data_IF_007607178047
#
_entry.id   IF_007607178047
#
_cell.length_a   1.000
_cell.length_b   1.000
_cell.length_c   1.000
_cell.angle_alpha   90.00
_cell.angle_beta   90.00
_cell.angle_gamma   90.00
#
_symmetry.space_group_name_H-M   'P 1'
#
loop_
_entity.id
_entity.type
_entity.pdbx_description
1 polymer ?
#
# COMPACT_ATOMS: atom_id res chain seq x y z
N UNK A 1 46.22 -2.15 30.81
CA UNK A 1 45.71 -1.13 30.34
C UNK A 1 45.10 -1.45 29.36
N UNK A 2 43.75 -1.54 29.54
CA UNK A 2 42.63 -2.05 28.19
C UNK A 2 41.88 -1.53 27.43
N UNK A 3 42.15 -0.59 26.30
CA UNK A 3 41.28 -0.07 25.49
C UNK A 3 40.46 -0.20 25.22
N UNK A 4 38.97 -0.22 25.95
CA UNK A 4 37.82 -0.34 25.19
C UNK A 4 37.03 -0.04 23.54
N UNK A 5 37.58 -0.52 23.04
CA UNK A 5 36.93 -0.06 21.76
C UNK A 5 35.22 0.05 21.21
N UNK A 6 34.56 1.07 21.82
CA UNK A 6 32.92 1.14 21.54
C UNK A 6 32.96 1.35 20.14
N UNK A 7 32.05 0.04 19.42
CA UNK A 7 31.89 0.24 18.09
C UNK A 7 30.68 0.75 18.77
N UNK A 8 30.53 1.84 17.79
CA UNK A 8 29.32 2.86 17.33
C UNK A 8 28.38 1.94 16.17
N UNK A 9 27.81 1.63 16.90
CA UNK A 9 26.19 1.22 15.45
C UNK A 9 26.07 2.62 14.77
N UNK A 10 26.99 2.30 13.78
CA UNK A 10 25.80 3.39 12.58
C UNK A 10 24.36 2.72 12.62
N UNK A 11 23.77 3.24 12.97
CA UNK A 11 22.19 3.28 12.53
C UNK A 11 22.18 4.18 11.31
N UNK A 12 22.22 3.76 9.96
CA UNK A 12 21.47 4.07 8.84
C UNK A 12 20.22 4.82 9.37
N UNK A 13 20.26 6.21 8.84
CA UNK A 13 19.36 6.72 9.18
C UNK A 13 18.95 6.82 7.34
N UNK A 14 17.61 6.36 7.39
CA UNK A 14 16.81 6.16 5.74
C UNK A 14 16.39 7.59 5.75
N UNK A 15 16.45 8.41 5.15
CA UNK A 15 16.48 9.79 4.79
C UNK A 15 14.77 9.70 4.43
N UNK A 16 13.72 9.93 4.77
CA UNK A 16 12.17 9.98 4.36
C UNK A 16 12.38 11.33 3.30
N UNK A 17 12.15 11.55 2.11
CA UNK A 17 11.65 12.57 1.63
C UNK A 17 10.52 11.79 0.69
N UNK A 18 9.34 12.33 1.64
CA UNK A 18 7.96 12.20 0.60
C UNK A 18 7.12 12.19 1.75
N UNK A 19 6.44 12.67 2.41
CA UNK A 19 5.59 12.73 3.23
C UNK A 19 4.12 11.41 3.15
N UNK A 20 4.71 10.37 3.64
CA UNK A 20 3.52 9.62 4.31
C UNK A 20 2.58 10.46 4.75
N UNK A 21 0.91 10.47 4.16
CA UNK A 21 -0.23 10.96 5.06
C UNK A 21 0.18 11.43 6.44
N UNK A 22 -0.44 12.33 7.42
CA UNK A 22 0.30 12.56 8.42
C UNK A 22 -0.80 11.40 9.43
N UNK A 23 -1.66 10.65 8.86
CA UNK A 23 -2.48 10.12 10.27
C UNK A 23 -2.04 8.60 10.08
N UNK A 24 -1.46 8.11 9.14
CA UNK A 24 -0.70 7.17 9.02
C UNK A 24 0.82 6.92 8.46
N UNK A 25 2.11 7.88 8.93
CA UNK A 25 3.10 7.73 9.64
C UNK A 25 3.62 7.01 10.08
N UNK A 26 4.85 6.23 9.36
CA UNK A 26 5.44 4.94 10.16
C UNK A 26 5.60 5.15 11.74
N UNK A 27 6.04 6.12 12.30
CA UNK A 27 5.56 6.33 13.88
C UNK A 27 4.31 5.86 14.79
N UNK A 28 3.32 5.91 14.02
CA UNK A 28 1.89 5.15 14.55
C UNK A 28 2.23 3.82 14.29
N UNK A 29 2.43 3.24 13.50
CA UNK A 29 2.87 1.62 13.43
C UNK A 29 4.10 1.17 14.88
N UNK A 30 4.69 1.96 14.38
CA UNK A 30 5.84 1.72 15.63
C UNK A 30 5.45 1.87 17.40
N UNK A 31 4.76 2.75 17.33
CA UNK A 31 3.88 2.86 19.22
C UNK A 31 3.26 1.48 18.70
N UNK A 32 2.37 0.79 18.04
CA UNK A 32 1.49 0.00 18.00
C UNK A 32 2.08 -2.05 18.34
N UNK A 33 3.80 -0.94 18.14
CA UNK A 33 4.61 -2.27 18.31
C UNK A 33 5.39 -2.85 16.99
N UNK A 34 4.73 -2.53 15.84
CA UNK A 34 5.38 -2.69 14.25
C UNK A 34 6.88 -2.52 14.14
N UNK A 35 7.71 -3.28 13.36
CA UNK A 35 8.69 -2.65 12.76
C UNK A 35 8.24 -2.13 11.21
N UNK A 36 8.39 -1.14 10.56
CA UNK A 36 8.02 -0.64 9.68
C UNK A 36 9.06 -0.41 8.63
N UNK A 37 9.11 -0.74 7.48
CA UNK A 37 9.93 0.01 6.72
C UNK A 37 8.65 0.74 5.30
N UNK A 38 9.34 2.17 4.94
CA UNK A 38 9.18 3.14 4.16
C UNK A 38 9.85 2.50 2.77
N UNK A 39 9.10 2.11 1.74
CA UNK A 39 9.95 2.05 0.66
C UNK A 39 9.96 3.43 -0.49
N UNK A 40 10.92 3.90 -0.59
CA UNK A 40 11.45 5.00 -1.22
C UNK A 40 11.77 4.31 -3.35
N UNK A 41 11.29 3.76 -3.63
CA UNK A 41 11.12 3.31 -5.27
C UNK A 41 11.48 4.44 -6.27
N UNK A 42 11.25 6.09 -6.39
CA UNK A 42 11.03 7.08 -7.46
C UNK A 42 12.64 7.29 -7.13
N UNK A 43 13.12 7.89 -6.25
CA UNK A 43 14.40 8.77 -5.81
C UNK A 43 15.67 8.04 -5.87
N UNK A 44 16.08 7.01 -6.17
CA UNK A 44 16.83 6.22 -6.22
C UNK A 44 17.30 5.92 -7.77
N UNK A 45 16.07 6.11 -8.22
CA UNK A 45 15.96 6.22 -9.90
C UNK A 45 15.57 7.51 -10.37
N UNK A 46 15.50 8.71 -10.11
CA UNK A 46 16.05 10.44 -10.17
C UNK A 46 13.98 10.10 -10.88
N UNK A 47 13.38 9.47 -10.61
CA UNK A 47 11.95 9.26 -10.95
C UNK A 47 11.10 10.40 -10.01
N UNK A 48 11.08 11.46 -10.51
CA UNK A 48 9.99 12.40 -9.85
C UNK A 48 8.36 12.35 -9.61
N UNK A 49 7.55 11.93 -10.59
CA UNK A 49 5.89 11.88 -10.85
C UNK A 49 6.25 10.13 -11.72
N UNK A 50 5.29 9.59 -11.40
CA UNK A 50 4.89 9.04 -12.41
C UNK A 50 3.36 8.39 -12.59
N UNK A 51 2.68 9.06 -12.22
CA UNK A 51 1.34 9.53 -11.93
C UNK A 51 0.96 9.70 -13.46
N UNK A 52 1.40 9.72 -14.43
CA UNK A 52 1.02 10.18 -15.84
C UNK A 52 1.67 9.34 -16.56
N UNK A 53 3.00 8.79 -16.53
CA UNK A 53 4.06 8.05 -17.47
C UNK A 53 4.93 7.33 -16.59
N UNK A 54 5.16 6.29 -17.02
CA UNK A 54 6.63 5.40 -16.49
C UNK A 54 8.11 6.87 -16.59
N UNK A 55 8.86 7.09 -15.76
CA UNK A 55 10.06 7.73 -15.45
C UNK A 55 11.18 6.81 -15.25
N UNK A 56 12.28 6.86 -15.97
CA UNK A 56 13.21 6.12 -15.75
C UNK A 56 13.34 4.92 -15.52
N UNK A 57 12.30 3.92 -16.01
CA UNK A 57 12.01 2.58 -15.75
C UNK A 57 11.20 1.90 -14.41
N UNK A 58 10.68 3.24 -13.73
CA UNK A 58 9.60 2.98 -13.09
C UNK A 58 8.38 2.25 -13.47
N UNK A 59 7.98 1.02 -13.34
CA UNK A 59 6.97 0.99 -13.56
C UNK A 59 5.97 0.03 -12.94
N UNK A 60 4.83 -0.50 -12.84
CA UNK A 60 4.28 -1.19 -11.98
C UNK A 60 5.11 -2.35 -11.44
N UNK A 61 5.06 -3.01 -12.68
CA UNK A 61 5.77 -4.45 -12.51
C UNK A 61 7.07 -4.43 -12.13
N UNK A 62 8.20 -3.18 -11.94
CA UNK A 62 9.07 -2.94 -11.59
C UNK A 62 8.69 -2.29 -9.66
N UNK A 63 7.99 -1.57 -9.48
CA UNK A 63 7.17 -1.13 -8.21
C UNK A 63 6.65 -2.14 -7.44
N UNK A 64 5.77 -3.28 -7.91
CA UNK A 64 6.09 -4.52 -7.48
C UNK A 64 6.89 -5.77 -7.19
N UNK A 65 7.98 -5.53 -7.81
CA UNK A 65 9.27 -6.48 -7.66
C UNK A 65 10.06 -5.94 -6.11
N UNK A 66 9.96 -4.60 -6.02
CA UNK A 66 11.18 -3.80 -5.21
C UNK A 66 9.96 -4.13 -3.96
N UNK A 67 8.78 -3.77 -4.02
CA UNK A 67 7.94 -4.27 -2.72
C UNK A 67 8.27 -5.92 -2.22
N UNK A 68 8.19 -6.43 -3.17
CA UNK A 68 8.20 -8.07 -2.77
C UNK A 68 9.71 -8.38 -2.44
N UNK A 69 10.89 -7.68 -3.52
CA UNK A 69 12.23 -7.61 -2.66
C UNK A 69 12.01 -7.36 -0.94
N UNK A 70 11.22 -6.12 -0.75
CA UNK A 70 11.42 -5.82 0.62
C UNK A 70 11.02 -6.74 1.55
N UNK A 71 10.01 -7.54 0.75
CA UNK A 71 9.23 -8.38 2.55
C UNK A 71 9.93 -9.48 2.30
N UNK A 72 10.86 -9.79 1.35
CA UNK A 72 11.75 -11.17 1.36
C UNK A 72 13.42 -10.52 2.45
N UNK A 73 13.67 -9.26 1.91
CA UNK A 73 14.67 -8.10 2.77
C UNK A 73 14.08 -8.78 4.42
N UNK A 74 12.62 -8.03 5.10
CA UNK A 74 12.37 -8.01 6.51
C UNK A 74 12.30 -9.26 6.59
N UNK A 75 12.18 -10.45 5.98
CA UNK A 75 11.78 -11.82 6.48
C UNK A 75 13.36 -12.48 7.09
N UNK A 76 14.12 -11.46 6.85
CA UNK A 76 15.93 -12.07 7.10
C UNK A 76 15.97 -10.71 8.35
N UNK A 77 15.70 -10.19 8.74
CA UNK A 77 15.99 -9.89 10.05
C UNK A 77 15.56 -10.49 11.16
N UNK A 78 16.33 -10.44 12.24
CA UNK A 78 16.54 -11.05 13.44
C UNK A 78 15.36 -10.86 14.53
N UNK A 79 14.33 -9.74 14.14
CA UNK A 79 13.74 -9.10 15.27
C UNK A 79 12.63 -8.80 14.72
N UNK A 80 11.78 -9.68 12.99
CA UNK A 80 11.18 -9.62 12.45
C UNK A 80 10.27 -11.00 12.20
N UNK A 81 8.89 -10.81 12.96
CA UNK A 81 8.54 -12.30 12.43
C UNK A 81 8.16 -12.81 10.93
N UNK A 82 8.92 -13.55 10.27
CA UNK A 82 9.15 -13.79 8.90
C UNK A 82 7.42 -14.01 8.50
N UNK A 83 6.43 -14.78 9.14
CA UNK A 83 5.29 -15.43 8.98
C UNK A 83 4.12 -13.57 9.64
N UNK A 84 4.78 -13.10 9.42
CA UNK A 84 3.73 -11.82 10.49
C UNK A 84 4.00 -10.45 9.56
N UNK A 85 4.03 -10.32 8.04
CA UNK A 85 4.51 -9.32 7.53
C UNK A 85 2.76 -8.83 6.80
N UNK A 86 3.17 -7.42 6.60
CA UNK A 86 1.45 -6.82 6.01
C UNK A 86 2.62 -5.48 5.11
N UNK A 87 1.61 -5.82 4.09
CA UNK A 87 1.70 -4.65 2.72
C UNK A 87 0.95 -3.66 3.34
N UNK A 88 1.27 -2.24 3.87
CA UNK A 88 0.18 -1.09 3.49
C UNK A 88 0.24 0.20 2.41
N UNK A 89 -0.89 -0.23 1.86
CA UNK A 89 -0.93 0.92 0.36
C UNK A 89 -1.50 2.09 0.37
N UNK A 90 -1.53 3.11 -0.37
CA UNK A 90 -2.21 4.03 -0.76
C UNK A 90 -2.09 4.57 -1.59
N UNK A 91 -3.41 4.81 -2.48
CA UNK A 91 -3.82 5.32 -3.48
C UNK A 91 -2.99 3.89 -5.09
N UNK A 92 -1.47 5.00 -5.28
CA UNK A 92 -0.94 3.89 -6.43
C UNK A 92 -0.14 2.87 -5.63
N UNK A 93 0.02 3.23 -4.53
CA UNK A 93 0.80 2.31 -3.38
C UNK A 93 -0.54 0.78 -2.96
N UNK A 94 -1.21 1.44 -3.32
CA UNK A 94 -2.56 0.13 -2.79
C UNK A 94 -2.93 -0.46 -4.54
N UNK A 95 -2.88 0.23 -5.41
CA UNK A 95 -2.72 -0.60 -6.66
C UNK A 95 -1.55 -1.64 -6.69
N UNK A 96 -0.63 -1.34 -6.43
CA UNK A 96 0.72 -2.34 -6.14
C UNK A 96 0.33 -3.20 -5.17
N UNK A 97 -0.65 -3.42 -3.93
CA UNK A 97 -0.79 -4.24 -3.43
C UNK A 97 -1.41 -5.34 -3.83
N UNK A 98 -2.93 -5.14 -4.66
CA UNK A 98 -3.27 -5.60 -6.10
C UNK A 98 -2.25 -7.00 -6.62
N UNK A 99 -1.41 -5.97 -7.12
CA UNK A 99 -0.70 -6.81 -8.03
C UNK A 99 0.42 -7.64 -7.11
N UNK A 100 0.76 -7.17 -5.68
CA UNK A 100 1.76 -7.59 -5.26
C UNK A 100 1.16 -9.32 -4.52
N UNK A 101 -0.56 -9.43 -4.00
CA UNK A 101 -1.11 -10.07 -3.75
C UNK A 101 -1.59 -11.15 -4.81
N UNK A 102 -1.43 -11.10 -6.10
CA UNK A 102 -1.81 -11.95 -7.05
C UNK A 102 -0.29 -12.76 -7.04
N UNK A 103 -0.95 -14.59 -6.84
CA UNK A 103 0.01 -15.79 -6.85
C UNK A 103 0.90 -15.73 -8.36
N UNK A 104 -0.17 -15.88 -8.92
CA UNK A 104 0.67 -15.58 -10.99
C UNK A 104 1.86 -14.57 -10.86
N UNK A 105 1.65 -13.35 -10.47
CA UNK A 105 2.33 -12.52 -10.39
C UNK A 105 3.75 -12.69 -9.45
N UNK A 106 3.24 -12.87 -8.54
CA UNK A 106 4.50 -13.62 -7.35
C UNK A 106 5.60 -14.82 -8.05
N UNK A 107 4.97 -15.46 -8.67
CA UNK A 107 5.28 -16.21 -9.39
C UNK A 107 6.13 -15.96 -10.26
N UNK A 108 5.89 -15.36 -11.26
CA UNK A 108 6.79 -14.70 -12.27
C UNK A 108 8.02 -13.78 -12.24
N UNK A 109 8.09 -13.58 -10.98
CA UNK A 109 9.06 -12.68 -10.18
C UNK A 109 9.61 -13.99 -9.68
N UNK A 110 9.65 -15.06 -9.27
CA UNK A 110 9.94 -15.88 -8.82
C UNK A 110 11.08 -15.48 -7.27
N UNK A 111 9.75 -14.84 -6.80
CA UNK A 111 10.56 -14.35 -5.45
C UNK A 111 9.31 -14.80 -4.30
N UNK A 112 9.53 -14.88 -3.09
CA UNK A 112 8.95 -15.82 -2.22
C UNK A 112 7.38 -15.42 -1.66
N UNK A 113 6.77 -16.28 -0.85
CA UNK A 113 5.51 -15.97 -0.82
C UNK A 113 4.76 -14.59 -0.62
N UNK A 114 5.69 -13.81 -0.91
CA UNK A 114 5.09 -12.04 -0.80
C UNK A 114 4.93 -11.59 0.98
N UNK A 115 3.70 -11.06 0.86
CA UNK A 115 3.07 -10.40 2.16
C UNK A 115 2.01 -11.44 3.40
N UNK A 116 1.99 -11.66 4.18
CA UNK A 116 1.55 -12.49 4.65
C UNK A 116 -0.23 -11.63 4.84
N UNK A 117 -0.70 -10.44 4.91
CA UNK A 117 -1.86 -9.53 4.24
C UNK A 117 -1.05 -8.36 4.02
N UNK A 118 -2.60 -7.96 3.45
CA UNK A 118 -2.54 -6.41 2.67
C UNK A 118 -3.77 -5.79 3.00
N UNK A 119 -3.47 -4.26 2.65
CA UNK A 119 -4.23 -3.01 3.53
C UNK A 119 -4.21 -2.14 2.04
N UNK A 120 -5.15 -1.86 1.67
CA UNK A 120 -5.16 -0.96 0.45
C UNK A 120 -6.49 0.36 1.04
N UNK A 121 -5.64 1.43 1.27
CA UNK A 121 -6.90 2.76 0.84
C UNK A 121 -6.72 3.41 -0.45
N UNK A 122 -7.68 3.48 -0.45
CA UNK A 122 -8.54 4.21 -2.06
C UNK A 122 -7.52 3.75 -3.27
N UNK A 123 -7.77 2.57 -3.69
CA UNK A 123 -6.83 1.97 -4.52
C UNK A 123 -8.17 2.29 -5.98
N UNK A 124 -6.85 2.63 -7.15
CA UNK A 124 -7.64 2.31 -8.03
C UNK A 124 -6.92 0.63 -8.68
N UNK A 125 -8.93 0.32 -8.87
CA UNK A 125 -8.91 -1.31 -9.36
C UNK A 125 -9.60 -1.11 -10.89
N UNK A 126 -9.81 -0.29 -11.41
CA UNK A 126 -10.05 -0.74 -13.02
C UNK A 126 -9.22 -1.09 -13.65
N UNK A 127 -9.26 -0.78 -14.94
CA UNK A 127 -8.59 -1.69 -15.74
C UNK A 127 -6.86 -0.48 -16.55
N UNK A 128 -5.88 -1.15 -16.01
CA UNK A 128 -4.71 -0.02 -16.68
C UNK A 128 -4.46 -0.06 -18.29
N UNK A 129 -4.90 0.83 -18.35
CA UNK A 129 -4.42 1.36 -20.37
C UNK A 129 -2.97 1.36 -20.39
N UNK A 130 -2.10 1.24 -21.30
CA UNK A 130 -0.69 1.22 -22.20
C UNK A 130 -0.33 2.51 -21.35
N UNK A 131 -0.88 3.15 -20.33
CA UNK A 131 0.36 4.95 -20.07
C UNK A 131 0.89 4.62 -19.02
N UNK A 132 1.03 3.33 -18.10
CA UNK A 132 1.79 2.91 -16.78
C UNK A 132 2.46 1.93 -17.06
N UNK A 133 3.51 2.15 -17.93
CA UNK A 133 4.64 0.88 -19.02
C UNK A 133 3.57 -0.01 -19.75
N UNK A 134 4.23 -1.08 -20.56
CA UNK A 134 3.28 -1.62 -21.37
C UNK A 134 2.83 -2.55 -20.62
N UNK A 135 1.86 -1.59 -19.22
CA UNK A 135 1.24 -3.00 -18.93
C UNK A 135 -0.30 -2.63 -19.00
N UNK A 136 -0.81 -3.71 -19.51
CA UNK A 136 -2.27 -3.33 -20.16
C UNK A 136 -3.10 -4.85 -19.90
N UNK A 137 -4.19 -4.12 -18.27
CA UNK A 137 -4.81 -5.13 -17.84
C UNK A 137 -5.62 -5.03 -16.59
N UNK A 138 -6.37 -6.08 -16.18
CA UNK A 138 -7.23 -5.35 -14.94
C UNK A 138 -5.70 -5.45 -13.34
N UNK A 139 -5.85 -4.47 -13.11
CA UNK A 139 -5.19 -4.24 -11.54
C UNK A 139 -5.55 -5.43 -10.53
N UNK A 140 -7.39 -5.50 -10.61
CA UNK A 140 -7.23 -6.48 -9.55
C UNK A 140 -7.40 -7.89 -9.95
N UNK A 141 -6.39 -8.89 -9.97
CA UNK A 141 -6.62 -10.56 -10.16
C UNK A 141 -7.50 -11.45 -9.62
N UNK A 142 -7.56 -12.12 -10.37
CA UNK A 142 -8.62 -13.11 -9.57
C UNK A 142 -7.97 -14.24 -8.78
N UNK A 143 -6.60 -14.03 -8.72
CA UNK A 143 -6.16 -15.01 -8.02
C UNK A 143 -5.14 -14.75 -6.66
N UNK A 144 -6.12 -13.57 -6.29
CA UNK A 144 -5.54 -12.83 -4.78
C UNK A 144 -5.55 -14.03 -3.72
N UNK A 145 -4.77 -14.36 -3.08
CA UNK A 145 -5.14 -15.80 -2.41
C UNK A 145 -4.48 -15.28 -0.80
N UNK A 146 -3.99 -13.67 -0.74
CA UNK A 146 -3.48 -13.45 0.90
C UNK A 146 -5.08 -12.53 1.52
N UNK A 147 -4.94 -12.49 2.73
CA UNK A 147 -5.91 -11.70 3.09
C UNK A 147 -5.89 -10.27 2.75
N UNK A 148 -6.85 -9.69 2.15
CA UNK A 148 -6.67 -8.37 2.05
C UNK A 148 -7.76 -7.56 2.18
N UNK A 149 -7.66 -6.31 2.63
CA UNK A 149 -8.49 -4.90 3.44
C UNK A 149 -8.31 -4.09 2.73
N UNK A 150 -9.62 -4.14 1.94
CA UNK A 150 -9.78 -2.56 0.93
C UNK A 150 -10.83 -1.59 1.64
N UNK A 151 -10.41 -0.36 1.42
CA UNK A 151 -11.08 1.04 1.72
C UNK A 151 -11.08 1.70 0.53
N UNK A 152 -12.28 1.96 0.38
CA UNK A 152 -12.58 3.04 -0.90
C UNK A 152 -13.64 4.25 -0.04
N UNK A 153 -13.57 5.41 -0.77
CA UNK A 153 -14.19 6.87 -0.71
C UNK A 153 -15.59 6.53 -2.01
N UNK A 154 -16.67 7.08 -1.27
CA UNK A 154 -17.81 7.07 -2.13
C UNK A 154 -17.79 8.53 -2.57
N UNK A 155 -16.85 9.35 -2.12
CA UNK A 155 -17.08 10.92 -3.54
C UNK A 155 -15.56 10.39 -3.94
N UNK A 156 -14.94 10.09 -3.90
CA UNK A 156 -13.44 9.46 -5.11
C UNK A 156 -13.58 9.48 -6.17
N UNK A 157 -13.67 10.34 -7.05
CA UNK A 157 -13.63 10.59 -8.49
C UNK A 157 -12.04 10.36 -8.89
N UNK A 158 -11.21 10.29 -8.03
CA UNK A 158 -9.88 9.95 -8.92
C UNK A 158 -9.45 8.14 -9.10
N UNK A 159 -10.25 7.61 -8.26
CA UNK A 159 -10.33 6.36 -7.88
C UNK A 159 -11.22 5.67 -7.56
N UNK A 160 -12.92 5.71 -8.52
CA UNK A 160 -13.84 5.52 -8.22
C UNK A 160 -14.13 4.23 -7.42
N UNK A 161 -14.68 4.15 -5.93
CA UNK A 161 -15.08 3.02 -5.16
C UNK A 161 -15.97 2.33 -6.08
N UNK A 162 -16.83 2.70 -7.00
CA UNK A 162 -17.62 1.48 -7.93
C UNK A 162 -16.89 0.41 -8.93
N UNK A 163 -15.93 1.42 -9.45
CA UNK A 163 -14.19 0.10 -9.87
C UNK A 163 -13.88 -0.87 -9.26
N UNK A 164 -13.75 -0.67 -7.87
CA UNK A 164 -13.31 -1.61 -6.60
C UNK A 164 -14.28 -2.60 -6.27
N UNK A 165 -15.52 -2.50 -5.93
CA UNK A 165 -16.86 -2.73 -5.78
C UNK A 165 -17.32 -3.77 -6.77
N UNK A 166 -17.36 -3.71 -8.51
CA UNK A 166 -17.35 -4.54 -9.50
C UNK A 166 -16.26 -5.63 -9.62
N UNK A 167 -15.47 -5.72 -9.02
CA UNK A 167 -14.11 -6.63 -9.40
C UNK A 167 -14.07 -7.18 -7.95
N UNK A 168 -14.17 -6.66 -6.70
CA UNK A 168 -13.92 -7.30 -5.56
C UNK A 168 -15.03 -7.90 -4.85
N UNK A 169 -16.14 -7.78 -5.18
CA UNK A 169 -17.93 -7.99 -4.73
C UNK A 169 -17.63 -9.77 -4.99
N UNK A 170 -17.53 -9.86 -6.70
CA UNK A 170 -17.90 -11.17 -6.87
C UNK A 170 -16.55 -12.42 -6.66
N UNK A 171 -14.93 -11.86 -6.59
CA UNK A 171 -13.84 -12.16 -5.95
C UNK A 171 -14.25 -12.61 -4.05
N UNK A 172 -15.50 -11.85 -3.35
CA UNK A 172 -14.94 -12.40 -2.50
C UNK A 172 -16.07 -13.19 -2.40
N UNK A 173 -17.12 -13.34 -2.95
CA UNK A 173 -18.35 -14.18 -3.34
C UNK A 173 -17.87 -15.17 -3.50
N UNK A 174 -16.99 -15.73 -4.60
CA UNK A 174 -16.24 -16.84 -5.11
C UNK A 174 -15.14 -17.22 -3.63
N UNK A 175 -15.13 -16.67 -2.62
CA UNK A 175 -14.25 -17.14 -1.15
C UNK A 175 -12.78 -16.68 -1.28
N UNK A 176 -12.58 -15.70 -2.53
CA UNK A 176 -11.29 -14.85 -2.55
C UNK A 176 -11.14 -13.72 -1.00
N UNK A 177 -9.87 -14.52 -0.42
CA UNK A 177 -10.05 -13.72 1.28
C UNK A 177 -10.29 -12.15 1.40
N UNK A 178 -10.95 -11.27 0.87
CA UNK A 178 -11.06 -9.89 0.73
C UNK A 178 -11.75 -9.54 1.74
N UNK A 179 -11.97 -8.39 2.31
CA UNK A 179 -12.54 -7.90 3.05
C UNK A 179 -12.74 -6.12 2.13
N UNK A 180 -13.97 -5.75 2.18
CA UNK A 180 -14.43 -4.61 1.53
C UNK A 180 -14.96 -3.58 2.52
N UNK A 181 -14.65 -1.75 2.39
CA UNK A 181 -15.33 -1.36 3.42
C UNK A 181 -15.55 0.14 2.54
N UNK A 182 -16.22 0.95 2.24
CA UNK A 182 -16.61 2.11 1.86
C UNK A 182 -17.03 2.87 2.54
N UNK A 183 -16.70 4.42 2.46
CA UNK A 183 -16.93 5.70 3.19
C UNK A 183 -17.66 6.45 2.00
N UNK A 184 -18.96 6.31 2.14
CA UNK A 184 -19.82 7.34 1.20
C UNK A 184 -19.37 8.55 1.26
N UNK A 185 -18.99 9.23 2.32
CA UNK A 185 -18.45 10.62 1.91
C UNK A 185 -17.25 10.93 1.88
N UNK A 186 -16.30 10.07 1.95
CA UNK A 186 -14.97 10.18 2.13
C UNK A 186 -14.62 10.15 0.55
N UNK A 187 -13.43 11.20 -0.17
CA UNK A 187 -12.58 11.61 -1.22
C UNK A 187 -11.77 10.50 -1.35
N UNK A 188 -10.89 11.07 -2.39
CA UNK A 188 -9.28 10.32 -2.14
C UNK A 188 -8.46 11.23 -1.07
N UNK A 189 -7.74 10.31 -0.66
CA UNK A 189 -6.45 10.63 0.14
C UNK A 189 -7.53 11.89 1.73
N UNK A 190 -8.45 10.89 1.69
CA UNK A 190 -9.58 11.53 3.01
C UNK A 190 -9.01 11.92 4.44
N UNK A 191 -7.46 10.70 4.53
CA UNK A 191 -6.40 11.12 5.60
C UNK A 191 -5.40 11.95 5.35
N UNK A 192 -5.27 12.77 4.35
CA UNK A 192 -4.22 14.02 3.76
C UNK A 192 -4.48 15.03 4.34
N UNK A 193 -4.31 15.25 5.70
CA UNK A 193 -4.77 16.81 6.13
C UNK A 193 -3.72 17.50 5.95
N UNK A 194 -3.02 17.64 5.24
CA UNK A 194 -1.39 19.00 4.22
C UNK A 194 -2.35 18.68 2.75
N UNK A 195 -3.08 18.06 2.25
CA UNK A 195 -3.80 18.42 1.49
C UNK A 195 -5.65 18.85 1.30
N UNK A 196 -5.91 19.26 2.53
CA UNK A 196 -7.15 19.58 2.58
C UNK A 196 -7.28 20.53 1.36
N UNK A 197 -8.44 20.13 0.20
CA UNK A 197 -8.86 21.47 0.00
C UNK A 197 -8.19 21.57 -1.34
N UNK A 198 -6.82 20.89 -1.18
CA UNK A 198 -6.41 20.78 -3.32
C UNK A 198 -6.99 20.18 -3.93
N UNK A 199 -7.71 20.31 -5.03
CA UNK A 199 -7.95 20.15 -6.13
C UNK A 199 -6.95 20.37 -7.15
N UNK A 200 -7.00 19.34 -8.00
CA UNK A 200 -6.63 18.72 -9.63
C UNK A 200 -6.99 18.48 -10.24
N UNK A 201 -7.17 18.70 -11.77
CA UNK A 201 -8.27 18.42 -13.18
C UNK A 201 -8.02 16.60 -12.91
N UNK A 202 -8.94 15.32 -13.18
CA UNK A 202 -8.94 14.24 -13.15
C UNK A 202 -9.48 13.85 -14.54
N UNK A 203 -9.33 12.70 -14.72
CA UNK A 203 -10.14 11.46 -16.11
C UNK A 203 -11.94 11.70 -15.92
N UNK A 204 -12.69 11.57 -14.20
CA UNK A 204 -13.70 12.01 -14.19
C UNK A 204 -14.40 13.46 -14.00
N UNK A 205 -13.58 14.30 -13.98
CA UNK A 205 -13.62 16.16 -13.76
C UNK A 205 -12.50 16.32 -12.42
N UNK A 206 -13.23 17.40 -11.92
CA UNK A 206 -12.48 17.99 -10.62
C UNK A 206 -11.69 17.08 -9.69
N UNK A 207 -11.23 16.68 -9.01
CA UNK A 207 -10.30 15.76 -8.15
C UNK A 207 -10.55 16.83 -7.14
N UNK A 208 -10.96 17.21 -6.16
CA UNK A 208 -10.95 17.33 -4.58
C UNK A 208 -10.70 16.56 -3.66
N UNK A 209 -9.51 16.73 -2.86
CA UNK A 209 -8.85 15.88 -1.70
C UNK A 209 -9.77 16.76 -0.44
N UNK A 210 -10.72 16.29 0.80
CA UNK A 210 -10.96 16.63 1.91
C UNK A 210 -10.70 15.86 2.92
N UNK A 211 -10.28 16.45 3.80
CA UNK A 211 -9.59 15.47 4.50
C UNK A 211 -10.53 15.22 5.94
N UNK A 212 -10.77 13.79 6.20
CA UNK A 212 -12.03 13.70 6.85
C UNK A 212 -11.61 13.06 8.37
N UNK A 213 -11.22 13.66 9.72
CA UNK A 213 -10.77 12.99 10.71
C UNK A 213 -11.89 11.80 11.02
N UNK A 214 -12.69 11.29 11.01
CA UNK A 214 -13.88 10.40 11.73
C UNK A 214 -13.42 9.22 10.91
N UNK A 215 -13.41 9.43 9.34
CA UNK A 215 -12.69 8.74 8.55
C UNK A 215 -11.71 7.80 8.33
N UNK A 216 -10.69 8.87 8.85
CA UNK A 216 -9.21 8.14 8.90
C UNK A 216 -9.14 8.04 10.32
N UNK A 217 -9.58 8.07 11.45
CA UNK A 217 -9.39 6.87 12.67
C UNK A 217 -10.36 6.31 12.77
N UNK A 218 -11.26 5.47 12.39
CA UNK A 218 -12.45 4.67 11.83
C UNK A 218 -11.37 3.75 11.06
N UNK A 219 -10.94 3.93 9.60
CA UNK A 219 -9.94 3.16 8.55
C UNK A 219 -8.83 2.75 9.21
N UNK A 220 -7.96 3.61 10.02
CA UNK A 220 -6.70 3.47 10.90
C UNK A 220 -7.18 2.37 12.13
N UNK A 221 -8.04 2.23 12.81
CA UNK A 221 -8.93 1.63 13.99
C UNK A 221 -9.02 0.12 12.78
N UNK A 222 -9.98 -0.16 12.42
CA UNK A 222 -10.58 -1.00 11.56
C UNK A 222 -9.04 -2.17 10.86
N UNK A 223 -7.94 -1.21 10.28
CA UNK A 223 -6.91 -1.69 9.70
C UNK A 223 -5.88 -2.97 10.98
N UNK A 224 -5.73 -1.55 12.14
CA UNK A 224 -4.95 -2.77 13.08
C UNK A 224 -5.90 -4.14 13.90
N UNK A 225 -7.54 -3.48 13.64
CA UNK A 225 -7.95 -4.70 14.33
C UNK A 225 -7.94 -6.50 13.22
N UNK A 226 -7.75 -5.22 11.51
CA UNK A 226 -7.34 -6.86 10.74
C UNK A 226 -5.88 -7.43 10.73
N UNK A 227 -4.88 -6.75 11.13
CA UNK A 227 -3.50 -7.31 11.33
C UNK A 227 -3.75 -7.81 12.65
N UNK A 228 -4.67 -7.26 13.60
CA UNK A 228 -4.10 -8.08 14.91
C UNK A 228 -4.97 -9.17 14.44
N UNK A 229 -6.21 -9.67 13.81
CA UNK A 229 -6.22 -10.97 13.37
C UNK A 229 -5.73 -11.79 12.79
N UNK A 230 -5.77 -11.35 11.55
CA UNK A 230 -4.18 -12.14 10.62
C UNK A 230 -3.30 -12.53 11.51
N UNK A 231 -2.68 -11.61 12.34
CA UNK A 231 -1.43 -12.40 12.57
C UNK A 231 -1.60 -12.84 14.26
N UNK A 232 -2.40 -13.37 14.65
CA UNK A 232 -2.92 -13.59 16.19
C UNK A 232 -1.79 -12.79 16.86
N UNK A 233 -1.73 -11.59 17.20
CA UNK A 233 -0.98 -11.08 17.79
C UNK A 233 -1.54 -11.35 19.16
N UNK A 234 -0.96 -12.18 19.79
CA UNK A 234 -1.09 -12.64 21.11
C UNK A 234 0.23 -11.15 22.24
N UNK A 235 -1.38 -10.25 23.07
CA UNK A 235 -0.82 -9.62 23.70
C UNK A 235 -0.03 -10.01 25.00
#
# INVERSE_FOLDING_TARGET
MGESHSRRQDRAAIRIRHAAPPSLQPAHFVRQGYVTLLIEFMGPREALNICQLPQNGVTFGRTTKDFLQSAEHLRRLPYVNPNQLAMVGFSQGALIAFFANSASIRNEFKLGPGFNAYVSFYPYCGYARNGFGNYAGNVVQEDLDKPHLVFTGGKDNETPAEDCEKLLTPLAQKGAPIQYQSYPDATHCWDCKSLNGFSKPGHRGQVTYVFNEEVTQDSRQKMYQFLQTKFALQR
#
